data_IF_462812847968
#
_entry.id   IF_462812847968
#
_cell.length_a   1.000
_cell.length_b   1.000
_cell.length_c   1.000
_cell.angle_alpha   90.00
_cell.angle_beta   90.00
_cell.angle_gamma   90.00
#
_symmetry.space_group_name_H-M   'P 1'
#
loop_
_entity.id
_entity.type
_entity.pdbx_description
1 polymer ?
#
# COMPACT_ATOMS: atom_id res chain seq x y z
N UNK A 1 28.82 -38.48 -17.49
CA UNK A 1 28.70 -37.36 -16.82
C UNK A 1 27.00 -36.84 -16.36
N UNK A 2 26.49 -37.04 -15.79
CA UNK A 2 25.23 -36.99 -15.83
C UNK A 2 24.48 -35.72 -15.49
N UNK A 3 24.27 -34.42 -16.78
CA UNK A 3 23.83 -33.03 -16.61
C UNK A 3 22.64 -33.18 -16.09
N UNK A 4 21.63 -32.98 -15.02
CA UNK A 4 20.36 -33.02 -14.82
C UNK A 4 19.90 -32.38 -15.73
N UNK A 5 18.34 -32.36 -16.64
CA UNK A 5 18.40 -32.01 -17.46
C UNK A 5 17.50 -30.70 -17.00
N UNK A 6 17.03 -30.55 -15.77
CA UNK A 6 16.17 -29.31 -15.11
C UNK A 6 17.83 -28.23 -14.30
N UNK A 7 18.83 -28.23 -14.88
CA UNK A 7 19.71 -27.61 -14.43
C UNK A 7 19.55 -25.87 -14.89
N UNK A 8 19.31 -26.28 -16.58
CA UNK A 8 18.95 -25.04 -17.39
C UNK A 8 17.86 -24.24 -17.74
N UNK A 9 16.68 -25.25 -17.48
CA UNK A 9 15.30 -24.89 -17.07
C UNK A 9 15.42 -23.78 -16.06
N UNK A 10 16.01 -24.40 -15.04
CA UNK A 10 15.91 -23.67 -13.64
C UNK A 10 16.89 -21.96 -14.15
N UNK A 11 17.67 -22.71 -14.33
CA UNK A 11 18.77 -21.32 -14.70
C UNK A 11 17.95 -20.24 -15.56
N UNK A 12 16.81 -20.47 -16.75
CA UNK A 12 16.24 -19.58 -17.39
C UNK A 12 14.76 -18.73 -16.73
N UNK A 13 14.37 -19.84 -16.00
CA UNK A 13 13.42 -19.50 -14.89
C UNK A 13 13.68 -18.12 -13.88
N UNK A 14 15.16 -18.78 -13.08
CA UNK A 14 15.28 -17.81 -12.47
C UNK A 14 16.20 -16.67 -12.89
N UNK A 15 16.18 -16.08 -14.22
CA UNK A 15 16.54 -15.13 -14.74
C UNK A 15 15.36 -14.28 -15.33
N UNK A 16 14.23 -14.88 -15.66
CA UNK A 16 13.08 -14.37 -15.61
C UNK A 16 12.37 -13.49 -14.91
N UNK A 17 12.41 -14.20 -13.42
CA UNK A 17 11.77 -13.62 -12.25
C UNK A 17 12.78 -12.74 -12.16
N UNK A 18 13.83 -12.44 -11.69
CA UNK A 18 14.56 -11.47 -11.40
C UNK A 18 14.61 -10.41 -12.43
N UNK A 19 14.12 -10.45 -14.21
CA UNK A 19 14.29 -9.05 -14.56
C UNK A 19 12.84 -8.72 -14.36
N UNK A 20 11.94 -9.44 -14.15
CA UNK A 20 10.80 -9.40 -13.31
C UNK A 20 10.76 -8.09 -12.54
N UNK A 21 11.52 -8.88 -11.34
CA UNK A 21 11.90 -8.00 -10.18
C UNK A 21 12.47 -6.93 -10.56
N UNK A 22 13.32 -6.56 -11.27
CA UNK A 22 14.13 -5.47 -11.91
C UNK A 22 13.00 -4.44 -12.20
N UNK A 23 12.29 -4.81 -13.51
CA UNK A 23 11.19 -4.26 -13.81
C UNK A 23 9.67 -3.21 -12.46
N UNK A 24 9.94 -3.62 -11.87
CA UNK A 24 9.27 -3.68 -10.64
C UNK A 24 9.56 -2.84 -9.92
N UNK A 25 11.11 -2.41 -9.56
CA UNK A 25 11.78 -1.98 -9.02
C UNK A 25 11.62 -0.41 -9.83
N UNK A 26 12.10 -0.37 -11.32
CA UNK A 26 12.08 0.47 -12.04
C UNK A 26 10.71 1.30 -12.40
N UNK A 27 9.64 0.63 -12.08
CA UNK A 27 8.96 1.36 -12.06
C UNK A 27 7.89 1.82 -11.03
N UNK A 28 8.51 1.54 -9.55
CA UNK A 28 8.77 2.32 -8.50
C UNK A 28 9.26 3.55 -8.28
N UNK A 29 10.81 3.54 -9.23
CA UNK A 29 11.34 4.56 -8.83
C UNK A 29 11.06 5.57 -10.40
N UNK A 30 10.38 5.33 -10.99
CA UNK A 30 9.76 6.18 -11.98
C UNK A 30 8.67 6.64 -11.26
N UNK A 31 7.47 6.15 -10.48
CA UNK A 31 6.70 6.27 -9.85
C UNK A 31 6.86 8.13 -8.64
N UNK A 32 8.06 7.64 -8.27
CA UNK A 32 8.35 8.07 -7.19
C UNK A 32 8.99 9.83 -8.13
N UNK A 33 9.32 10.03 -9.18
CA UNK A 33 9.14 11.34 -10.02
C UNK A 33 8.15 11.67 -11.11
N UNK A 34 7.59 11.14 -11.38
CA UNK A 34 6.34 11.21 -12.19
C UNK A 34 4.60 11.31 -11.37
N UNK A 35 4.81 10.57 -10.20
CA UNK A 35 3.63 10.29 -9.35
C UNK A 35 2.37 8.97 -10.18
N UNK A 36 2.50 8.65 -11.45
CA UNK A 36 1.88 8.02 -12.21
C UNK A 36 1.49 6.56 -11.44
N UNK A 37 0.12 6.65 -10.22
CA UNK A 37 0.08 5.72 -9.59
C UNK A 37 -0.34 4.56 -10.36
N UNK A 38 -1.42 4.92 -11.63
CA UNK A 38 -1.86 3.83 -12.09
C UNK A 38 -0.83 3.14 -13.56
N UNK A 39 0.15 3.45 -13.58
CA UNK A 39 1.46 2.71 -13.91
C UNK A 39 1.36 1.34 -13.29
N UNK A 40 1.84 1.81 -11.62
CA UNK A 40 2.03 1.23 -11.21
C UNK A 40 0.75 -0.23 -10.86
N UNK A 41 -0.49 0.37 -10.74
CA UNK A 41 -1.60 -0.22 -10.11
C UNK A 41 -1.61 -1.47 -11.30
N UNK A 42 -1.78 -1.27 -12.46
CA UNK A 42 -2.05 -1.96 -14.06
C UNK A 42 -0.65 -3.25 -14.65
N UNK A 43 0.22 -3.13 -13.86
CA UNK A 43 0.60 -4.41 -13.88
C UNK A 43 1.02 -5.80 -13.41
N UNK A 44 0.82 -6.74 -14.68
CA UNK A 44 0.03 -7.71 -14.09
C UNK A 44 2.16 -8.74 -13.76
N UNK A 45 1.46 -9.12 -12.84
CA UNK A 45 2.26 -10.18 -12.39
C UNK A 45 2.51 -11.34 -13.02
N UNK A 46 3.71 -12.20 -13.36
CA UNK A 46 3.64 -13.35 -14.12
C UNK A 46 4.15 -14.55 -13.07
N UNK A 47 5.30 -13.92 -12.26
CA UNK A 47 5.55 -15.02 -11.47
C UNK A 47 5.63 -14.87 -9.42
N UNK A 48 4.74 -15.52 -9.32
CA UNK A 48 4.30 -16.03 -7.82
C UNK A 48 5.51 -15.46 -7.04
N UNK A 49 6.34 -15.44 -7.03
CA UNK A 49 7.81 -15.32 -6.39
C UNK A 49 8.02 -13.82 -5.97
N UNK A 50 7.22 -12.91 -7.10
CA UNK A 50 7.59 -11.24 -7.14
C UNK A 50 5.91 -10.56 -6.77
N UNK A 51 4.69 -11.53 -6.05
CA UNK A 51 3.69 -10.83 -5.43
C UNK A 51 3.83 -9.74 -4.41
N UNK A 52 4.64 -10.68 -3.67
CA UNK A 52 5.10 -9.74 -2.16
C UNK A 52 5.67 -8.94 -2.62
N UNK A 53 6.66 -8.64 -3.47
CA UNK A 53 7.49 -6.98 -3.57
C UNK A 53 6.40 -6.11 -4.73
N UNK A 54 5.61 -7.06 -5.41
CA UNK A 54 4.67 -5.83 -6.08
C UNK A 54 3.39 -5.10 -4.71
N UNK A 55 3.49 -6.37 -3.79
CA UNK A 55 1.97 -5.92 -2.54
C UNK A 55 3.08 -4.84 -1.79
N UNK A 56 3.85 -4.92 -1.94
CA UNK A 56 4.97 -3.92 -0.85
C UNK A 56 4.92 -2.57 -1.77
N UNK A 57 5.51 -2.12 -2.90
CA UNK A 57 5.06 -1.39 -4.03
C UNK A 57 3.81 -0.72 -4.14
N UNK A 58 2.86 -1.38 -4.11
CA UNK A 58 1.73 -0.60 -4.22
C UNK A 58 1.65 -0.13 -3.06
N UNK A 59 1.51 -0.96 -1.84
CA UNK A 59 1.43 -0.10 -0.41
C UNK A 59 2.52 1.47 -0.02
N UNK A 60 3.48 1.42 -0.69
CA UNK A 60 5.01 2.36 -0.70
C UNK A 60 4.26 3.59 -1.73
N UNK A 61 3.50 2.78 -2.94
CA UNK A 61 2.97 3.63 -4.07
C UNK A 61 1.65 4.82 -3.28
N UNK A 62 0.82 4.05 -2.86
CA UNK A 62 -0.12 4.75 -1.95
C UNK A 62 0.11 5.47 -1.25
N UNK A 63 1.11 5.34 -0.09
CA UNK A 63 1.36 5.80 1.21
C UNK A 63 2.10 6.81 0.46
N UNK A 64 2.74 7.04 -0.75
CA UNK A 64 3.76 8.37 -0.98
C UNK A 64 2.31 9.12 -1.80
N UNK A 65 2.00 8.83 -2.65
CA UNK A 65 0.71 9.55 -3.44
C UNK A 65 -0.80 10.05 -2.39
N UNK A 66 -0.66 9.76 -1.23
CA UNK A 66 -1.50 10.37 -0.35
C UNK A 66 -0.64 11.26 0.37
N UNK A 67 0.34 11.09 0.78
CA UNK A 67 1.43 12.51 1.54
C UNK A 67 1.18 13.71 -0.02
N UNK A 68 1.16 13.90 -1.03
CA UNK A 68 1.59 14.85 -1.82
C UNK A 68 -0.03 15.14 -2.96
N UNK A 69 -1.25 14.30 -2.73
CA UNK A 69 -2.27 14.16 -3.35
C UNK A 69 -3.42 13.37 -2.69
N UNK A 70 -4.61 13.52 -3.26
CA UNK A 70 -5.74 13.42 -2.57
C UNK A 70 -6.01 12.29 -3.51
N UNK A 71 -6.27 11.00 -3.36
CA UNK A 71 -6.50 9.82 -3.82
C UNK A 71 -7.72 9.02 -3.97
N UNK A 72 -8.20 8.79 -4.76
CA UNK A 72 -9.90 7.71 -4.40
C UNK A 72 -9.56 6.57 -3.96
N UNK A 73 -10.17 6.01 -2.77
CA UNK A 73 -10.39 4.94 -1.80
C UNK A 73 -10.39 3.66 -2.66
N UNK A 74 -11.82 3.70 -3.66
CA UNK A 74 -12.88 2.63 -3.56
C UNK A 74 -11.13 2.69 -5.22
N UNK A 75 -10.77 3.21 -5.80
CA UNK A 75 -10.38 3.05 -7.11
C UNK A 75 -9.06 1.78 -6.90
N UNK A 76 -8.07 2.30 -5.91
CA UNK A 76 -7.27 1.96 -5.37
C UNK A 76 -7.76 0.75 -4.02
N UNK A 77 -8.36 0.43 -3.72
CA UNK A 77 -8.81 -0.40 -2.38
C UNK A 77 -7.71 0.05 -1.08
N UNK A 78 -7.31 1.28 -0.79
CA UNK A 78 -7.00 1.91 0.18
C UNK A 78 -7.21 1.22 1.58
N UNK A 79 -8.40 0.53 1.96
CA UNK A 79 -8.65 -0.32 2.86
C UNK A 79 -7.64 -1.64 2.76
N UNK A 80 -7.23 -2.30 2.36
CA UNK A 80 -6.51 -3.50 2.36
C UNK A 80 -5.48 -3.19 3.00
N UNK A 81 -4.75 -1.82 2.89
CA UNK A 81 -3.62 -0.98 3.39
C UNK A 81 -3.39 -0.85 4.66
N UNK A 82 -3.12 -1.88 5.66
CA UNK A 82 -3.51 -1.38 7.05
C UNK A 82 -2.57 0.44 7.24
N UNK A 83 -0.79 0.80 7.09
CA UNK A 83 -0.15 1.75 7.12
C UNK A 83 -0.77 3.07 6.35
N UNK A 84 -1.54 2.75 4.74
CA UNK A 84 -2.37 3.67 4.11
C UNK A 84 -3.27 4.07 4.85
N UNK A 85 -4.07 2.98 5.50
CA UNK A 85 -5.34 3.59 6.08
C UNK A 85 -5.71 4.55 7.11
N UNK A 86 -4.58 4.57 7.56
CA UNK A 86 -4.37 5.46 8.96
C UNK A 86 -3.62 6.59 8.35
N UNK A 87 -2.78 6.42 7.94
CA UNK A 87 -2.25 8.01 6.77
C UNK A 87 -3.87 8.68 6.28
N UNK A 88 -4.19 7.78 6.04
CA UNK A 88 -5.70 8.14 5.12
C UNK A 88 -6.59 9.27 6.02
N UNK A 89 -7.14 8.08 7.53
CA UNK A 89 -7.72 8.78 8.54
C UNK A 89 -6.77 9.44 8.86
N UNK A 90 -5.73 9.76 8.95
CA UNK A 90 -5.21 11.04 9.96
C UNK A 90 -5.40 12.32 8.81
N UNK A 91 -4.97 12.37 7.33
CA UNK A 91 -5.66 13.24 6.19
C UNK A 91 -7.24 13.70 6.31
N UNK A 92 -7.90 12.76 6.63
CA UNK A 92 -9.70 13.31 6.99
C UNK A 92 -9.67 13.69 8.33
N UNK A 93 -8.91 13.74 9.31
CA UNK A 93 -9.29 14.52 10.60
C UNK A 93 -8.39 15.68 10.02
N UNK A 94 -7.32 15.66 9.90
CA UNK A 94 -6.85 17.22 8.98
C UNK A 94 -7.68 17.88 8.26
N UNK A 95 -8.15 17.37 7.53
CA UNK A 95 -9.33 18.08 6.43
C UNK A 95 -10.62 18.43 7.03
N UNK A 96 -11.10 17.94 8.38
CA UNK A 96 -11.94 18.00 9.47
C UNK A 96 -13.34 17.28 8.66
N UNK A 97 -12.87 15.97 8.05
CA UNK A 97 -14.04 15.22 7.61
C UNK A 97 -14.41 13.90 8.70
N UNK A 98 -14.46 14.34 10.18
CA UNK A 98 -14.63 13.37 11.45
C UNK A 98 -15.67 12.56 11.29
N UNK A 99 -17.06 12.60 10.18
CA UNK A 99 -17.89 11.70 9.92
C UNK A 99 -16.82 10.17 8.93
N UNK A 100 -16.30 10.43 8.55
CA UNK A 100 -15.71 10.02 7.49
C UNK A 100 -14.44 9.16 8.71
N UNK A 101 -13.64 10.01 8.84
CA UNK A 101 -12.53 9.42 9.74
C UNK A 101 -12.66 8.61 11.15
N UNK A 102 -14.03 8.62 11.34
CA UNK A 102 -14.73 7.96 12.39
C UNK A 102 -15.51 6.68 12.04
N UNK A 103 -16.05 6.14 10.81
CA UNK A 103 -16.45 5.02 10.11
C UNK A 103 -15.18 4.34 9.62
N UNK A 104 -14.01 4.63 9.60
CA UNK A 104 -12.94 4.33 8.79
C UNK A 104 -12.01 3.88 10.67
N UNK A 105 -12.22 4.68 11.39
CA UNK A 105 -11.86 4.08 12.93
C UNK A 105 -12.52 2.68 13.27
N UNK A 106 -14.16 2.79 13.13
CA UNK A 106 -14.76 1.75 13.04
C UNK A 106 -14.26 0.57 12.78
N UNK A 107 -14.14 0.70 11.01
CA UNK A 107 -13.86 -0.43 10.60
C UNK A 107 -12.32 -1.35 10.84
N UNK A 108 -11.28 -0.54 11.27
CA UNK A 108 -10.22 -0.78 11.35
C UNK A 108 -10.12 -1.40 12.98
N UNK A 109 -11.30 -1.01 13.73
CA UNK A 109 -11.59 -1.91 15.02
C UNK A 109 -12.43 -3.19 14.87
N UNK A 110 -13.51 -3.05 13.67
CA UNK A 110 -13.56 -4.45 13.24
C UNK A 110 -12.79 -5.66 12.42
N UNK A 111 -11.46 -5.12 12.37
CA UNK A 111 -10.09 -5.80 11.98
C UNK A 111 -9.40 -5.68 12.93
N UNK A 112 -9.84 -5.64 14.17
CA UNK A 112 -8.97 -5.70 15.06
C UNK A 112 -7.38 -5.28 15.21
N UNK A 113 -7.68 -3.90 14.74
CA UNK A 113 -6.33 -3.22 14.61
C UNK A 113 -6.38 -2.11 15.64
N UNK A 114 -6.02 -2.98 16.47
CA UNK A 114 -5.72 -2.17 18.22
C UNK A 114 -3.97 -1.58 17.98
N UNK A 115 -3.63 -1.06 17.43
CA UNK A 115 -2.35 -0.69 17.69
C UNK A 115 -2.14 0.22 18.43
N UNK A 116 -1.05 1.44 18.44
CA UNK A 116 -0.79 2.22 18.81
C UNK A 116 -1.33 3.57 17.81
N UNK A 117 -1.18 3.53 16.93
CA UNK A 117 -1.30 4.42 16.07
C UNK A 117 -2.78 4.69 15.81
N UNK A 118 -3.71 3.59 16.00
CA UNK A 118 -5.38 3.52 15.88
C UNK A 118 -5.77 4.59 17.10
N UNK A 119 -5.17 3.93 18.89
CA UNK A 119 -5.42 4.85 19.57
C UNK A 119 -5.07 6.42 19.33
N UNK A 120 -4.14 6.65 18.81
CA UNK A 120 -3.66 8.40 18.54
C UNK A 120 -4.10 8.64 17.90
N UNK A 121 -4.96 8.06 16.97
CA UNK A 121 -5.90 8.53 15.94
C UNK A 121 -7.41 8.96 16.55
N UNK A 122 -7.80 7.59 16.98
CA UNK A 122 -8.96 8.03 17.95
C UNK A 122 -8.96 9.21 18.90
N UNK A 123 -7.80 9.39 19.62
CA UNK A 123 -7.95 10.58 20.51
C UNK A 123 -7.64 11.56 19.66
N UNK A 124 -6.35 11.94 18.55
CA UNK A 124 -7.11 13.35 17.42
C UNK A 124 -8.26 13.47 17.25
N UNK A 125 -8.69 12.28 17.00
CA UNK A 125 -10.22 12.89 16.78
C UNK A 125 -11.24 13.51 17.71
N UNK A 126 -11.10 12.91 18.73
CA UNK A 126 -12.25 13.42 19.86
C UNK A 126 -11.68 14.91 20.77
N UNK A 127 -9.90 15.08 20.47
CA UNK A 127 -10.16 16.49 20.67
C UNK A 127 -9.95 17.38 19.60
N UNK A 128 -10.22 17.14 18.32
CA UNK A 128 -10.72 18.12 17.61
C UNK A 128 -12.10 18.03 17.54
N UNK A 129 -13.25 17.05 17.66
CA UNK A 129 -14.87 17.59 17.93
C UNK A 129 -14.88 17.95 19.20
N UNK A 130 -13.48 18.85 20.01
CA UNK A 130 -14.05 19.31 21.16
C UNK A 130 -14.36 18.22 22.58
N UNK A 131 -14.17 17.51 22.17
CA UNK A 131 -14.66 15.94 23.69
C UNK A 131 -13.26 16.07 24.42
N UNK A 132 -13.53 16.93 25.29
CA UNK A 132 -12.12 16.71 26.50
C UNK A 132 -12.59 15.57 27.10
N UNK A 133 -11.88 14.83 27.18
CA UNK A 133 -12.21 13.47 28.44
C UNK A 133 -11.92 14.59 29.93
#
# INVERSE_FOLDING_TARGET
MFTPINKETSKKKLKSIYKERLELKYKYYSFLTDFDIDSVFNIQIKHVENIELFTQIKEYCLYNSLQVMDLDIDKYNIVEYKRVLFVYIEKCIDNKEYIKAKKLLNFCKQREYYENDYYKLLDKLYVSYGIKK
#
